data_IF_498290354505
#
_entry.id   IF_498290354505
#
_cell.length_a   1.000
_cell.length_b   1.000
_cell.length_c   1.000
_cell.angle_alpha   90.00
_cell.angle_beta   90.00
_cell.angle_gamma   90.00
#
_symmetry.space_group_name_H-M   'P 1'
#
loop_
_entity.id
_entity.type
_entity.pdbx_description
1 polymer ?
#
# COMPACT_ATOMS: atom_id res chain seq x y z
N UNK A 1 -34.23 -11.74 7.21
CA UNK A 1 -34.28 -10.30 6.86
C UNK A 1 -33.38 -9.79 6.22
N UNK A 2 -32.84 -9.45 5.01
CA UNK A 2 -32.29 -9.07 4.03
C UNK A 2 -31.37 -7.74 5.17
N UNK A 3 -29.74 -7.94 5.24
CA UNK A 3 -28.92 -6.80 5.55
C UNK A 3 -29.74 -5.39 4.76
N UNK A 4 -29.90 -4.69 5.59
CA UNK A 4 -30.20 -3.07 4.86
C UNK A 4 -28.78 -2.98 4.39
N UNK A 5 -28.43 -2.33 3.70
CA UNK A 5 -27.33 -1.93 2.40
C UNK A 5 -26.85 -0.70 3.35
N UNK A 6 -25.58 -1.22 4.34
CA UNK A 6 -24.71 -0.30 5.30
C UNK A 6 -23.85 0.65 4.55
N UNK A 7 -23.03 1.56 4.94
CA UNK A 7 -22.16 2.63 4.18
C UNK A 7 -21.30 1.45 4.25
N UNK A 8 -20.32 1.90 3.09
CA UNK A 8 -19.16 1.14 2.91
C UNK A 8 -18.40 2.18 2.77
N UNK A 9 -16.74 1.54 2.59
CA UNK A 9 -15.91 2.24 3.10
C UNK A 9 -15.43 3.12 1.92
N UNK A 10 -15.80 2.32 0.52
CA UNK A 10 -15.94 3.18 -0.43
C UNK A 10 -16.83 4.06 -0.61
N UNK A 11 -18.21 4.28 -0.12
CA UNK A 11 -19.31 4.86 -0.45
C UNK A 11 -18.73 6.64 0.75
N UNK A 12 -18.09 6.13 1.64
CA UNK A 12 -17.53 7.28 2.64
C UNK A 12 -16.44 8.08 1.70
N UNK A 13 -15.15 7.28 0.49
CA UNK A 13 -14.28 8.30 -0.14
C UNK A 13 -14.95 8.79 -1.11
N UNK A 14 -16.10 8.18 -1.93
CA UNK A 14 -16.87 8.91 -2.90
C UNK A 14 -17.69 10.27 -2.13
N UNK A 15 -18.06 10.07 -1.11
CA UNK A 15 -18.56 11.50 -0.69
C UNK A 15 -17.72 12.09 -0.40
N UNK A 16 -16.70 11.97 0.36
CA UNK A 16 -15.48 12.80 0.68
C UNK A 16 -14.36 13.59 -0.61
N UNK A 17 -14.40 12.73 -1.64
CA UNK A 17 -13.63 13.11 -2.64
C UNK A 17 -14.88 14.11 -3.27
N UNK A 18 -16.35 13.75 -3.82
CA UNK A 18 -17.34 14.53 -4.45
C UNK A 18 -17.24 15.86 -3.74
N UNK A 19 -17.30 16.02 -2.24
CA UNK A 19 -17.65 17.43 -1.27
C UNK A 19 -16.25 18.10 -1.46
N UNK A 20 -15.24 17.72 -1.78
CA UNK A 20 -13.90 18.46 -1.77
C UNK A 20 -13.78 19.16 -3.20
N UNK A 21 -14.44 18.48 -3.94
CA UNK A 21 -14.72 18.74 -5.06
C UNK A 21 -15.17 19.94 -5.94
N UNK A 22 -16.80 19.72 -5.02
CA UNK A 22 -17.95 20.28 -5.60
C UNK A 22 -17.83 21.48 -4.71
N UNK A 23 -16.93 21.87 -3.14
CA UNK A 23 -16.79 22.97 -2.90
C UNK A 23 -15.48 23.33 -2.92
N UNK A 24 -14.72 23.27 -3.61
CA UNK A 24 -13.18 23.53 -4.40
C UNK A 24 -12.37 23.89 -3.58
N UNK A 25 -12.81 22.78 -2.16
CA UNK A 25 -11.38 22.48 -1.13
C UNK A 25 -10.20 21.68 -1.39
N UNK A 26 -10.28 20.94 -2.64
CA UNK A 26 -9.20 20.29 -3.43
C UNK A 26 -8.64 21.39 -3.74
N UNK A 27 -7.18 20.75 -3.81
CA UNK A 27 -6.01 21.53 -4.14
C UNK A 27 -5.11 20.48 -5.31
N UNK A 28 -4.61 20.95 -5.96
CA UNK A 28 -3.63 20.03 -7.19
C UNK A 28 -2.81 19.26 -6.36
N UNK A 29 -2.76 17.60 -6.64
CA UNK A 29 -3.31 17.54 -7.83
C UNK A 29 -4.72 17.08 -7.74
N UNK A 30 -5.50 17.70 -8.88
CA UNK A 30 -6.76 17.21 -9.08
C UNK A 30 -7.21 16.43 -10.08
N UNK A 31 -8.21 15.69 -10.10
CA UNK A 31 -9.48 15.35 -9.33
C UNK A 31 -8.74 14.22 -8.28
N UNK A 32 -9.62 14.57 -7.19
CA UNK A 32 -9.33 13.99 -5.83
C UNK A 32 -9.52 12.82 -5.86
N UNK A 33 -10.22 12.11 -6.50
CA UNK A 33 -10.60 10.70 -6.55
C UNK A 33 -9.33 9.69 -6.77
N UNK A 34 -9.64 8.70 -6.14
CA UNK A 34 -8.50 7.50 -5.84
C UNK A 34 -7.11 8.24 -5.48
N UNK A 35 -6.94 8.90 -4.40
CA UNK A 35 -6.06 9.71 -4.38
C UNK A 35 -6.37 10.26 -2.53
N UNK A 36 -5.28 10.29 -1.99
CA UNK A 36 -4.82 10.92 -0.55
C UNK A 36 -5.84 12.34 -0.96
N UNK A 37 -6.89 13.45 -0.50
CA UNK A 37 -7.02 14.45 -1.20
C UNK A 37 -5.72 15.49 -1.04
N UNK A 38 -5.39 16.03 -1.68
CA UNK A 38 -4.66 17.42 -1.20
C UNK A 38 -5.90 18.77 -1.01
N UNK A 39 -5.73 19.16 -0.36
CA UNK A 39 -6.44 20.89 0.31
C UNK A 39 -5.72 21.79 0.63
N UNK A 40 -6.57 22.66 0.21
CA UNK A 40 -6.21 24.10 0.21
C UNK A 40 -6.26 24.41 2.03
N UNK A 41 -5.03 24.58 2.77
CA UNK A 41 -4.32 25.17 3.56
C UNK A 41 -3.68 23.79 4.34
N UNK A 42 -3.25 22.59 3.55
CA UNK A 42 -2.42 21.65 4.08
C UNK A 42 -1.30 21.90 4.82
N UNK A 43 -0.42 22.58 3.89
CA UNK A 43 0.73 23.27 4.44
C UNK A 43 0.11 24.30 5.90
N UNK A 44 -0.34 25.14 5.96
CA UNK A 44 -1.00 25.25 7.25
C UNK A 44 -1.35 24.34 9.06
N UNK A 45 -2.30 23.07 8.16
CA UNK A 45 -2.37 22.23 9.00
C UNK A 45 -1.30 21.10 9.05
N UNK A 46 -0.09 21.13 8.09
CA UNK A 46 1.26 20.75 8.49
C UNK A 46 1.77 21.44 9.78
N UNK A 47 1.39 22.85 9.58
CA UNK A 47 2.11 23.51 10.91
C UNK A 47 2.23 23.27 12.29
N UNK A 48 1.06 22.36 12.23
CA UNK A 48 0.07 21.90 13.78
C UNK A 48 1.36 20.94 14.44
N UNK A 49 2.01 19.93 13.14
CA UNK A 49 3.13 19.51 14.15
C UNK A 49 3.98 19.35 14.96
N UNK A 50 4.69 20.99 14.70
CA UNK A 50 6.19 21.48 15.44
C UNK A 50 4.78 21.32 17.25
N UNK A 51 3.92 22.18 16.88
CA UNK A 51 3.24 22.24 18.37
C UNK A 51 2.95 20.27 19.62
N UNK A 52 3.39 19.88 18.94
CA UNK A 52 3.26 18.41 19.25
C UNK A 52 4.32 18.20 20.31
N UNK A 53 4.55 17.79 21.46
CA UNK A 53 5.64 17.03 21.89
C UNK A 53 5.93 16.17 21.88
N UNK A 54 5.13 14.77 20.46
CA UNK A 54 5.80 13.74 20.03
C UNK A 54 6.70 14.02 18.85
N UNK A 55 6.41 15.02 18.13
CA UNK A 55 6.99 15.55 17.32
C UNK A 55 8.58 16.30 17.63
N UNK A 56 8.76 17.01 18.77
CA UNK A 56 9.98 17.20 19.27
C UNK A 56 10.59 16.61 19.53
N UNK A 57 10.14 15.27 20.28
CA UNK A 57 11.41 14.15 20.70
C UNK A 57 11.68 13.43 19.44
N UNK A 58 11.11 13.35 18.16
CA UNK A 58 11.49 12.19 17.01
C UNK A 58 12.74 12.61 16.18
N UNK A 59 13.39 11.76 16.30
CA UNK A 59 14.72 11.97 15.66
C UNK A 59 14.41 11.19 14.38
N UNK A 60 13.97 9.84 14.09
CA UNK A 60 13.15 9.36 12.43
C UNK A 60 11.72 9.30 12.40
N UNK A 61 11.49 10.05 11.12
CA UNK A 61 10.31 10.28 11.20
C UNK A 61 9.77 9.58 9.49
N UNK A 62 9.09 8.68 10.32
CA UNK A 62 8.43 8.18 8.23
C UNK A 62 7.02 9.24 7.69
N UNK A 63 7.35 9.63 6.73
CA UNK A 63 5.84 10.49 6.38
C UNK A 63 5.57 9.84 5.11
N UNK A 64 4.18 9.35 4.33
CA UNK A 64 3.88 9.04 3.42
C UNK A 64 3.87 10.67 2.35
N UNK A 65 4.39 9.48 1.15
CA UNK A 65 4.87 10.14 -0.33
C UNK A 65 3.58 11.34 -0.61
N UNK A 66 1.91 11.20 -0.37
CA UNK A 66 0.94 12.17 -0.32
C UNK A 66 1.20 13.26 -0.60
N UNK A 67 0.83 14.08 -1.29
CA UNK A 67 0.42 15.41 -1.30
C UNK A 67 0.36 15.98 -0.01
N UNK A 68 -0.59 15.99 0.48
CA UNK A 68 -1.11 16.94 1.81
C UNK A 68 0.03 16.90 2.62
N UNK A 69 0.91 15.74 2.27
CA UNK A 69 1.87 15.65 3.64
C UNK A 69 3.33 16.20 2.95
N UNK A 70 3.27 17.42 2.34
CA UNK A 70 4.80 17.69 1.71
C UNK A 70 5.19 18.58 2.60
N UNK A 71 4.55 19.55 3.67
CA UNK A 71 4.39 20.29 4.36
C UNK A 71 5.20 19.86 5.62
N UNK A 72 4.83 18.52 6.03
CA UNK A 72 5.41 17.76 7.07
C UNK A 72 6.85 17.39 6.72
N UNK A 73 7.17 16.95 5.61
CA UNK A 73 8.35 16.47 4.98
C UNK A 73 9.49 17.68 5.03
N UNK A 74 8.70 18.61 4.62
CA UNK A 74 9.96 19.80 4.49
C UNK A 74 10.11 20.17 6.28
N UNK A 75 9.25 20.45 7.27
CA UNK A 75 9.14 20.79 8.92
C UNK A 75 10.19 19.82 9.10
N UNK A 76 10.08 17.66 8.64
CA UNK A 76 10.87 17.47 9.29
C UNK A 76 12.44 17.61 8.80
N UNK A 77 12.92 17.52 7.70
CA UNK A 77 13.92 18.53 7.13
C UNK A 77 14.88 19.53 7.40
N UNK A 78 13.94 20.40 7.80
CA UNK A 78 14.17 21.92 8.39
C UNK A 78 14.30 21.60 9.89
N UNK A 79 13.73 20.31 10.51
CA UNK A 79 14.22 19.92 12.07
C UNK A 79 15.37 19.24 11.49
N UNK A 80 16.62 19.11 11.01
CA UNK A 80 17.11 18.06 10.78
C UNK A 80 16.85 16.76 11.72
N UNK A 81 15.65 16.55 11.18
CA UNK A 81 15.06 14.99 11.56
C UNK A 81 15.64 13.81 10.13
N UNK A 82 15.66 12.69 10.70
CA UNK A 82 15.92 11.82 9.51
C UNK A 82 14.86 11.51 8.96
N UNK A 83 14.13 11.65 7.71
CA UNK A 83 13.25 11.53 7.25
C UNK A 83 13.47 10.36 6.06
N UNK A 84 12.01 9.29 6.87
CA UNK A 84 11.83 8.21 5.75
C UNK A 84 10.60 8.51 5.22
N UNK A 85 10.59 8.22 3.75
CA UNK A 85 9.39 8.16 2.65
C UNK A 85 9.22 6.20 2.36
N UNK A 86 8.58 6.18 2.02
CA UNK A 86 7.97 4.99 1.26
C UNK A 86 8.24 5.00 -0.19
N UNK A 87 8.58 3.32 -0.44
CA UNK A 87 8.80 3.22 -1.83
C UNK A 87 7.54 3.18 -2.33
N UNK A 88 6.71 3.73 -3.44
CA UNK A 88 5.78 3.79 -3.99
C UNK A 88 5.24 2.07 -4.43
N UNK A 89 4.62 1.44 -3.80
CA UNK A 89 3.74 0.40 -4.28
C UNK A 89 4.63 -0.84 -3.05
N UNK A 90 5.87 -0.62 -2.93
CA UNK A 90 6.71 -1.19 -1.99
C UNK A 90 7.76 -2.39 -3.18
N UNK A 91 7.90 -1.46 -4.61
CA UNK A 91 8.42 -2.49 -5.29
C UNK A 91 9.69 -2.31 -5.59
N UNK A 92 10.72 -1.21 -4.94
CA UNK A 92 12.19 -1.65 -4.74
C UNK A 92 12.91 -0.92 -3.62
N UNK A 93 12.33 -1.80 -2.41
CA UNK A 93 12.57 -1.47 -0.87
C UNK A 93 11.71 -0.85 -0.07
N UNK A 94 11.68 -0.48 1.24
CA UNK A 94 10.82 -0.46 2.60
C UNK A 94 10.78 0.69 2.39
N UNK A 95 11.92 1.72 2.25
CA UNK A 95 12.19 3.62 2.82
C UNK A 95 12.82 3.78 1.56
N UNK A 96 13.14 5.45 1.40
CA UNK A 96 14.18 6.06 0.80
C UNK A 96 14.54 7.27 1.89
N UNK A 97 15.40 7.08 2.40
CA UNK A 97 15.77 8.27 3.36
C UNK A 97 16.35 9.22 2.75
N UNK A 98 15.73 10.36 2.86
CA UNK A 98 15.97 11.51 2.56
C UNK A 98 17.36 12.00 2.79
N UNK A 99 17.91 12.37 1.76
CA UNK A 99 19.22 13.05 1.92
C UNK A 99 19.96 14.52 1.39
N UNK A 100 19.78 15.52 1.38
CA UNK A 100 19.48 17.11 0.77
C UNK A 100 21.11 16.93 1.27
N UNK A 101 21.70 17.92 -0.61
CA UNK A 101 23.03 18.19 -0.42
C UNK A 101 23.84 18.86 0.82
N UNK A 102 24.70 18.31 1.25
CA UNK A 102 25.36 19.33 2.04
C UNK A 102 25.30 20.99 1.95
N UNK A 103 24.97 21.86 2.81
CA UNK A 103 24.83 22.88 2.67
C UNK A 103 23.28 23.59 2.53
N UNK A 104 22.30 22.20 2.16
CA UNK A 104 21.15 22.85 1.40
C UNK A 104 20.49 24.22 2.26
N UNK A 105 19.81 24.91 1.29
CA UNK A 105 19.28 26.00 1.43
C UNK A 105 17.78 25.69 1.68
N UNK A 106 17.05 26.53 2.38
CA UNK A 106 15.37 25.87 2.50
C UNK A 106 14.59 25.62 0.83
N UNK A 107 15.07 26.52 0.32
CA UNK A 107 14.53 25.79 -1.54
C UNK A 107 15.37 24.88 -1.57
N UNK A 108 15.92 24.58 -1.35
CA UNK A 108 16.96 23.03 -1.37
C UNK A 108 15.59 22.12 -0.95
N UNK A 109 15.95 22.48 0.58
CA UNK A 109 14.75 21.64 1.74
C UNK A 109 13.61 21.33 0.98
N UNK A 110 12.87 22.16 0.42
CA UNK A 110 11.67 22.38 0.18
C UNK A 110 11.46 20.99 -1.26
N UNK A 111 12.57 21.47 -2.19
CA UNK A 111 12.50 20.68 -3.40
C UNK A 111 12.80 18.84 -2.90
N UNK A 112 13.52 19.08 -1.81
CA UNK A 112 13.45 17.52 -1.47
C UNK A 112 12.54 16.53 -0.71
N UNK A 113 11.42 17.32 -0.61
CA UNK A 113 10.06 17.07 0.34
C UNK A 113 9.05 16.76 -0.43
N UNK A 114 8.84 16.97 -1.91
CA UNK A 114 8.04 16.53 -3.19
C UNK A 114 8.70 15.61 -3.23
N UNK A 115 7.24 14.70 -4.40
CA UNK A 115 7.80 13.47 -4.46
C UNK A 115 8.68 13.66 -5.56
N UNK A 116 9.14 14.31 -6.45
CA UNK A 116 10.11 14.49 -7.45
C UNK A 116 11.75 14.54 -6.20
N UNK A 117 11.50 14.86 -5.70
CA UNK A 117 12.90 15.12 -4.69
C UNK A 117 13.06 13.95 -3.79
N UNK A 118 11.87 13.11 -3.54
CA UNK A 118 12.43 11.86 -2.78
C UNK A 118 12.68 11.04 -3.85
N UNK A 119 13.06 11.33 -5.42
CA UNK A 119 13.21 10.38 -6.02
C UNK A 119 14.75 10.94 -6.51
N UNK A 120 15.23 12.05 -6.11
CA UNK A 120 16.36 12.38 -6.50
C UNK A 120 17.17 12.56 -5.66
N UNK A 121 17.08 12.63 -4.16
CA UNK A 121 17.61 13.05 -3.30
C UNK A 121 17.07 11.96 -1.68
N UNK A 122 17.50 11.23 -2.60
CA UNK A 122 17.38 9.80 -1.47
C UNK A 122 18.51 8.59 -1.62
N UNK A 123 18.45 7.70 -0.58
CA UNK A 123 19.48 6.39 -0.51
C UNK A 123 18.06 5.36 -0.36
N UNK A 124 18.03 4.00 -0.72
CA UNK A 124 17.40 3.25 -0.30
C UNK A 124 17.61 2.42 0.71
N UNK A 125 16.42 1.84 1.19
CA UNK A 125 16.55 1.51 2.59
C UNK A 125 15.89 0.03 2.41
N UNK A 126 16.76 -0.78 2.74
CA UNK A 126 16.04 -2.12 3.04
C UNK A 126 15.64 -2.84 3.79
N UNK A 127 14.86 -4.05 3.82
CA UNK A 127 14.30 -4.78 4.52
C UNK A 127 15.13 -5.21 6.15
N UNK A 128 16.59 -5.15 5.53
CA UNK A 128 17.79 -5.67 6.66
C UNK A 128 17.90 -4.70 7.63
N UNK A 129 17.74 -3.26 7.54
CA UNK A 129 18.06 -1.97 7.84
C UNK A 129 17.80 -2.53 9.00
N UNK A 130 18.23 -1.85 10.57
CA UNK A 130 17.74 -1.81 11.77
C UNK A 130 17.28 -0.40 12.17
N UNK A 131 16.54 0.04 11.37
CA UNK A 131 15.53 1.06 11.32
C UNK A 131 14.75 1.48 12.13
N UNK A 132 14.70 2.34 13.25
CA UNK A 132 13.74 2.62 14.83
C UNK A 132 12.83 4.08 13.99
N UNK A 133 11.30 3.51 14.09
CA UNK A 133 10.49 5.15 13.71
C UNK A 133 9.72 5.42 14.72
N UNK A 134 10.25 6.82 15.05
CA UNK A 134 9.88 7.49 16.25
C UNK A 134 8.33 8.35 16.44
N UNK A 135 7.77 8.43 14.96
CA UNK A 135 6.53 8.91 14.05
C UNK A 135 6.20 8.70 13.31
N UNK A 136 5.06 8.08 12.85
CA UNK A 136 4.43 7.65 11.33
C UNK A 136 3.26 8.62 11.57
N UNK A 137 3.52 9.47 10.10
CA UNK A 137 2.63 10.35 9.69
C UNK A 137 2.22 9.63 8.22
N UNK A 138 0.69 9.66 8.46
CA UNK A 138 -0.08 8.75 7.36
C UNK A 138 -1.42 9.72 6.76
N UNK A 139 -1.00 9.24 5.23
CA UNK A 139 -2.16 10.07 4.54
C UNK A 139 -3.69 9.64 4.38
N UNK A 140 -4.86 10.19 4.69
CA UNK A 140 -5.87 9.69 4.98
C UNK A 140 -7.05 10.40 3.83
N UNK A 141 -8.44 9.18 3.62
CA UNK A 141 -9.31 10.19 3.03
C UNK A 141 -9.95 10.42 3.97
N UNK A 142 -10.81 9.53 4.69
CA UNK A 142 -11.51 10.08 5.96
C UNK A 142 -11.06 9.59 7.35
N UNK A 143 -11.30 10.40 8.34
CA UNK A 143 -10.56 10.11 9.48
C UNK A 143 -11.79 9.89 10.94
N UNK A 144 -12.18 9.27 11.77
CA UNK A 144 -12.73 9.58 13.09
C UNK A 144 -12.52 10.70 13.86
N UNK A 145 -12.96 11.44 15.05
CA UNK A 145 -12.31 11.90 16.45
C UNK A 145 -11.80 10.77 17.12
N UNK A 146 -12.48 9.54 17.03
CA UNK A 146 -12.15 8.33 17.62
C UNK A 146 -10.79 7.43 17.24
N UNK A 147 -9.90 7.89 16.09
CA UNK A 147 -8.94 7.62 15.65
C UNK A 147 -8.88 6.52 14.75
N UNK A 148 -10.15 6.32 14.18
CA UNK A 148 -10.67 5.28 12.90
C UNK A 148 -10.09 6.04 11.46
N UNK A 149 -9.47 5.42 10.65
CA UNK A 149 -9.00 6.26 9.48
C UNK A 149 -9.58 5.01 8.24
N UNK A 150 -9.86 5.38 6.97
CA UNK A 150 -9.78 5.28 5.96
C UNK A 150 -8.97 5.81 5.13
N UNK A 151 -8.08 4.99 4.18
CA UNK A 151 -7.16 5.09 3.41
C UNK A 151 -7.87 5.21 1.77
N UNK A 152 -7.01 5.75 0.72
CA UNK A 152 -7.73 5.48 -0.35
C UNK A 152 -8.09 4.50 -1.02
N UNK A 153 -7.82 3.33 -0.18
CA UNK A 153 -8.42 1.85 -0.93
C UNK A 153 -7.75 1.10 -1.23
N UNK A 154 -6.26 0.90 -1.38
CA UNK A 154 -5.22 -0.14 -1.93
C UNK A 154 -4.59 -0.36 -1.13
N UNK A 155 -4.91 -0.32 0.78
CA UNK A 155 -4.38 -0.91 1.34
C UNK A 155 -3.02 -0.94 1.89
N UNK A 156 -1.86 -0.03 1.27
CA UNK A 156 -0.24 0.36 1.13
C UNK A 156 -0.19 0.47 2.34
N UNK A 157 -0.68 1.66 2.99
CA UNK A 157 -0.42 2.26 4.42
C UNK A 157 -0.29 1.51 5.41
N UNK A 158 -1.40 0.53 5.38
CA UNK A 158 -1.49 -0.45 6.20
C UNK A 158 -0.82 -1.91 6.46
N UNK A 159 -0.26 -2.30 4.98
CA UNK A 159 0.72 -3.14 5.08
C UNK A 159 1.68 -2.57 5.21
N UNK A 160 2.21 -1.29 4.83
CA UNK A 160 3.45 -0.85 5.18
C UNK A 160 3.71 -0.97 6.82
N UNK A 161 2.78 -0.13 7.66
CA UNK A 161 2.58 -0.36 9.09
C UNK A 161 3.07 -1.96 9.25
N UNK A 162 2.10 -2.94 8.90
CA UNK A 162 2.25 -3.93 9.42
C UNK A 162 3.92 -4.50 9.33
N UNK A 163 4.49 -4.48 7.87
CA UNK A 163 5.77 -4.80 7.79
C UNK A 163 6.53 -3.63 8.88
N UNK A 164 7.24 -2.78 9.09
CA UNK A 164 7.41 -1.87 9.71
C UNK A 164 7.08 -2.89 11.86
N UNK A 165 6.22 -3.30 11.51
CA UNK A 165 5.86 -4.16 12.71
C UNK A 165 6.86 -4.88 12.67
N UNK A 166 6.57 -6.71 11.79
CA UNK A 166 7.30 -7.31 11.41
C UNK A 166 8.82 -7.33 11.54
N UNK A 167 9.47 -5.83 11.11
CA UNK A 167 10.92 -5.80 11.51
C UNK A 167 11.57 -5.20 12.58
N UNK A 168 10.38 -5.08 13.31
CA UNK A 168 10.54 -4.28 15.20
C UNK A 168 10.75 -2.62 14.82
N UNK A 169 11.14 -2.19 13.76
CA UNK A 169 10.93 -0.93 13.44
C UNK A 169 9.74 0.26 13.99
N UNK A 170 9.37 -0.13 14.21
CA UNK A 170 7.39 0.12 14.94
C UNK A 170 6.73 -0.82 16.09
N UNK A 171 6.80 0.10 16.74
CA UNK A 171 6.13 -0.72 18.40
C UNK A 171 4.22 -0.22 18.39
N UNK A 172 3.23 -0.86 19.02
CA UNK A 172 2.32 -0.07 19.64
C UNK A 172 2.37 1.30 20.16
N UNK A 173 3.17 1.82 20.77
CA UNK A 173 3.70 2.87 21.20
C UNK A 173 4.24 3.83 20.18
N UNK A 174 4.43 3.47 19.33
CA UNK A 174 4.81 4.67 17.82
C UNK A 174 3.61 5.55 17.30
N UNK A 175 3.62 6.34 17.88
CA UNK A 175 2.87 7.64 18.02
C UNK A 175 2.67 7.74 15.83
N UNK A 176 1.10 7.65 15.68
CA UNK A 176 0.45 7.62 14.28
C UNK A 176 -0.53 9.23 14.37
N UNK A 177 0.02 9.88 13.11
CA UNK A 177 -0.11 11.47 12.63
C UNK A 177 -0.92 11.51 11.68
N UNK A 178 -1.43 12.20 11.28
CA UNK A 178 -2.46 12.35 10.22
C UNK A 178 -2.56 13.63 9.88
N UNK A 179 -2.95 14.27 8.69
CA UNK A 179 -3.08 15.88 8.02
C UNK A 179 -4.18 15.43 7.12
N UNK A 180 -5.68 16.48 7.31
CA UNK A 180 -6.57 15.60 6.90
C UNK A 180 -7.18 17.50 6.37
N UNK A 181 -8.13 17.46 5.86
CA UNK A 181 -9.22 18.53 5.92
C UNK A 181 -10.07 18.54 7.01
N UNK A 182 -10.54 19.59 7.75
CA UNK A 182 -11.85 19.83 8.45
C UNK A 182 -12.89 18.80 7.92
N UNK A 183 -13.29 18.79 6.79
CA UNK A 183 -14.49 17.58 6.24
C UNK A 183 -14.03 16.66 6.06
N UNK A 184 -12.97 15.92 6.12
CA UNK A 184 -12.62 14.67 6.38
C UNK A 184 -12.50 13.86 7.50
N UNK A 185 -12.68 14.75 8.38
CA UNK A 185 -13.01 14.47 10.25
C UNK A 185 -14.84 13.75 9.95
N UNK A 186 -15.18 12.82 9.82
CA UNK A 186 -16.32 12.08 10.04
C UNK A 186 -16.48 11.12 10.58
N UNK A 187 -18.03 11.10 11.27
CA UNK A 187 -18.30 9.95 11.98
C UNK A 187 -18.11 8.19 11.32
N UNK A 188 -17.47 7.24 11.41
CA UNK A 188 -17.01 6.50 10.72
C UNK A 188 -17.74 5.36 11.43
N UNK A 189 -18.60 4.30 10.86
CA UNK A 189 -18.86 3.02 11.53
C UNK A 189 -18.20 2.08 11.96
N UNK A 190 -17.88 1.66 13.06
CA UNK A 190 -17.15 0.84 13.59
C UNK A 190 -16.81 -0.36 13.14
N UNK A 191 -18.16 -0.86 12.51
CA UNK A 191 -18.25 -2.37 11.90
C UNK A 191 -17.61 -2.56 10.39
N UNK A 192 -17.41 -1.22 9.79
CA UNK A 192 -16.00 -0.80 8.53
C UNK A 192 -14.98 -1.01 9.22
N UNK A 193 -14.00 -1.38 9.73
CA UNK A 193 -13.21 -1.95 10.68
C UNK A 193 -12.50 -3.09 10.35
N UNK A 194 -11.50 -3.48 10.34
CA UNK A 194 -10.90 -4.56 9.96
C UNK A 194 -9.56 -4.59 11.19
N UNK A 195 -8.72 -5.42 11.61
CA UNK A 195 -7.44 -5.72 12.32
C UNK A 195 -6.50 -5.20 11.90
N UNK A 196 -6.45 -5.13 10.25
CA UNK A 196 -5.27 -4.77 9.62
C UNK A 196 -5.61 -3.21 9.59
N UNK A 197 -6.52 -2.59 9.68
CA UNK A 197 -6.61 -0.82 9.46
C UNK A 197 -5.70 -0.25 10.67
N UNK A 198 -4.73 0.76 10.03
CA UNK A 198 -3.77 1.56 11.04
C UNK A 198 -5.03 2.62 11.19
N UNK A 199 -4.98 2.58 12.65
CA UNK A 199 -5.23 3.78 13.86
C UNK A 199 -4.71 4.68 13.89
N UNK A 200 -5.04 6.20 14.21
CA UNK A 200 -4.43 7.80 14.30
C UNK A 200 -4.64 7.96 15.36
N UNK A 201 -3.19 8.56 16.31
CA UNK A 201 -2.95 8.73 17.30
C UNK A 201 -3.77 10.95 17.26
N UNK A 202 -3.32 10.95 16.52
CA UNK A 202 -3.33 12.73 15.93
C UNK A 202 -3.65 13.14 14.81
N UNK A 203 -5.22 13.74 14.73
CA UNK A 203 -5.41 14.41 13.49
C UNK A 203 -5.84 15.72 13.56
N UNK A 204 -4.74 16.20 12.82
CA UNK A 204 -4.32 17.54 12.30
C UNK A 204 -4.97 18.28 11.38
N UNK A 205 -5.92 19.19 11.57
CA UNK A 205 -6.41 20.23 10.64
C UNK A 205 -6.17 21.99 10.33
N UNK A 206 -6.52 22.47 9.82
CA UNK A 206 -6.22 23.32 9.31
C UNK A 206 -7.10 24.29 11.10
N UNK A 207 -7.92 24.19 11.30
CA UNK A 207 -8.30 24.92 12.23
C UNK A 207 -8.21 24.08 13.97
N UNK A 208 -8.02 23.10 14.21
CA UNK A 208 -7.97 22.45 15.49
C UNK A 208 -6.84 20.99 14.94
N UNK A 209 -5.92 20.73 16.43
CA UNK A 209 -5.37 19.05 16.78
C UNK A 209 -6.26 18.65 17.90
N UNK A 210 -6.66 17.07 16.97
CA UNK A 210 -7.36 16.19 17.92
C UNK A 210 -6.44 15.20 18.40
N UNK A 211 -6.28 14.53 19.63
CA UNK A 211 -5.95 13.82 20.06
C UNK A 211 -6.82 12.80 20.60
N UNK A 212 -6.78 11.53 19.42
CA UNK A 212 -7.93 10.83 19.96
C UNK A 212 -8.44 9.77 20.56
N UNK A 213 -6.91 9.51 21.62
CA UNK A 213 -7.55 8.81 22.51
C UNK A 213 -7.87 6.73 22.04
N UNK A 214 -7.48 6.48 21.00
CA UNK A 214 -7.78 5.53 19.99
C UNK A 214 -7.79 4.12 21.50
N UNK A 215 -8.35 3.71 21.82
CA UNK A 215 -8.01 2.43 22.33
C UNK A 215 -8.10 1.00 21.52
N UNK A 216 -7.92 1.77 20.37
CA UNK A 216 -8.53 -0.12 19.53
C UNK A 216 -6.72 -0.13 18.86
N UNK A 217 -6.07 -1.61 19.13
CA UNK A 217 -4.48 -1.79 19.39
C UNK A 217 -4.58 -1.11 17.58
N UNK A 218 -2.93 -1.00 17.54
CA UNK A 218 -2.77 -1.15 15.81
C UNK A 218 -2.40 -2.49 15.16
N UNK A 219 -2.40 -2.56 14.24
CA UNK A 219 -1.68 -4.08 13.31
C UNK A 219 -0.83 -3.97 14.56
N UNK A 220 -0.75 -5.35 14.69
CA UNK A 220 0.62 -6.38 15.25
C UNK A 220 1.32 -6.92 14.54
N UNK A 221 1.16 -6.53 13.62
CA UNK A 221 1.70 -7.95 12.36
C UNK A 221 1.37 -7.77 10.97
N UNK A 222 1.78 -8.60 9.98
CA UNK A 222 0.77 -8.86 8.43
C UNK A 222 0.17 -9.93 8.64
N UNK A 223 -1.50 -9.45 8.49
CA UNK A 223 -2.20 -10.27 8.54
C UNK A 223 -1.75 -11.50 6.84
N UNK A 224 -1.68 -12.30 6.64
CA UNK A 224 -1.69 -13.42 5.77
C UNK A 224 -2.74 -13.52 5.04
N UNK A 225 -3.41 -13.73 5.53
CA UNK A 225 -4.88 -14.25 5.35
C UNK A 225 -6.16 -13.58 4.14
N UNK A 226 -5.41 -12.05 4.13
CA UNK A 226 -6.32 -11.35 3.68
C UNK A 226 -5.70 -10.67 2.12
N UNK A 227 -4.28 -11.34 2.08
CA UNK A 227 -3.24 -11.24 0.27
C UNK A 227 -4.32 -12.61 0.15
N UNK A 228 -4.34 -11.60 -1.31
CA UNK A 228 -4.77 -12.76 -2.34
C UNK A 228 -3.16 -13.49 -2.61
N UNK A 229 -2.96 -14.61 -3.39
CA UNK A 229 -2.15 -15.50 -4.19
C UNK A 229 -1.13 -14.40 -4.68
N UNK A 230 -2.10 -13.62 -5.90
CA UNK A 230 -1.75 -13.18 -7.06
C UNK A 230 -1.06 -11.37 -6.34
N UNK A 231 -1.50 -11.34 -5.06
CA UNK A 231 -0.62 -9.59 -4.35
C UNK A 231 0.94 -10.76 -3.72
N UNK A 232 0.33 -12.13 -3.16
CA UNK A 232 1.83 -12.47 -2.94
C UNK A 232 2.36 -12.78 -4.20
N UNK A 233 2.42 -13.26 -4.84
CA UNK A 233 3.15 -13.54 -6.52
C UNK A 233 3.99 -12.49 -6.90
N UNK A 234 3.24 -11.54 -6.56
CA UNK A 234 3.83 -10.27 -7.22
C UNK A 234 4.88 -9.33 -6.29
N UNK A 235 4.98 -9.69 -4.56
CA UNK A 235 5.60 -9.03 -3.80
C UNK A 235 6.58 -9.87 -3.55
N UNK A 236 6.75 -11.13 -4.09
CA UNK A 236 7.70 -11.97 -3.91
C UNK A 236 8.76 -12.39 -5.22
N UNK A 237 8.24 -11.95 -6.11
CA UNK A 237 8.96 -11.82 -7.35
C UNK A 237 8.90 -13.45 -8.01
N UNK A 238 7.60 -14.19 -7.70
CA UNK A 238 7.52 -15.26 -8.67
C UNK A 238 7.71 -16.71 -7.75
N UNK A 239 8.62 -16.33 -7.13
CA UNK A 239 8.92 -17.79 -6.33
C UNK A 239 7.87 -18.22 -5.53
N UNK A 240 6.38 -19.15 -5.77
CA UNK A 240 5.84 -19.43 -5.01
C UNK A 240 5.81 -19.87 -3.65
N UNK A 241 5.94 -19.14 -2.42
CA UNK A 241 5.71 -19.38 -0.98
C UNK A 241 4.74 -20.40 -0.70
N UNK A 242 5.32 -21.72 -0.81
CA UNK A 242 4.45 -22.56 -0.23
C UNK A 242 4.37 -22.52 1.37
N UNK A 243 2.87 -21.73 1.39
CA UNK A 243 2.49 -21.89 2.52
C UNK A 243 1.44 -23.48 2.91
N UNK A 244 2.04 -23.76 3.55
CA UNK A 244 1.45 -25.25 4.40
C UNK A 244 0.55 -24.53 5.28
N UNK A 245 -0.98 -24.62 4.47
CA UNK A 245 -1.80 -24.75 5.27
C UNK A 245 -2.39 -25.64 5.68
N UNK A 246 -2.25 -26.37 7.27
CA UNK A 246 -2.47 -27.76 7.94
C UNK A 246 -4.05 -27.65 7.91
N UNK A 247 -4.45 -28.42 6.36
CA UNK A 247 -5.56 -28.82 6.36
C UNK A 247 -5.94 -29.76 7.54
N UNK A 248 -6.62 -29.07 8.05
CA UNK A 248 -7.67 -30.03 9.57
C UNK A 248 -8.24 -30.97 8.42
N UNK A 249 -7.96 -32.52 9.37
CA UNK A 249 -8.66 -33.55 9.36
C UNK A 249 -9.32 -34.03 8.13
N UNK A 250 -8.56 -34.93 7.47
CA UNK A 250 -9.19 -36.14 7.09
C UNK A 250 -9.21 -37.73 7.60
N UNK A 251 -9.63 -38.61 7.82
CA UNK A 251 -9.06 -39.71 8.61
C UNK A 251 -8.30 -40.35 7.25
N UNK A 252 -6.86 -40.95 7.22
CA UNK A 252 -6.70 -41.90 6.78
C UNK A 252 -7.08 -43.53 6.42
N UNK A 253 -7.55 -43.55 5.37
CA UNK A 253 -8.16 -45.08 5.12
C UNK A 253 -7.03 -46.27 4.83
N UNK A 254 -6.67 -46.89 6.23
CA UNK A 254 -5.83 -48.21 6.02
C UNK A 254 -6.14 -49.06 7.24
N UNK A 255 -6.92 -49.98 7.29
CA UNK A 255 -6.97 -51.37 8.11
C UNK A 255 -8.37 -51.53 7.43
N UNK A 256 -8.61 -52.60 6.49
CA UNK A 256 -9.00 -54.01 6.93
C UNK A 256 -9.13 -55.45 5.71
N UNK A 257 -8.65 -56.23 5.82
CA UNK A 257 -8.13 -57.01 4.81
C UNK A 257 -9.98 -58.01 4.04
N UNK A 258 -8.95 -58.37 2.81
CA UNK A 258 -9.93 -59.21 2.22
C UNK A 258 -10.83 -60.43 2.64
N UNK A 259 -11.80 -60.52 2.09
CA UNK A 259 -13.48 -61.39 1.85
C UNK A 259 -14.01 -61.54 0.68
N UNK A 260 -14.03 -62.01 -0.74
CA UNK A 260 -15.06 -62.63 -1.55
C UNK A 260 -15.79 -61.82 -2.15
N UNK A 261 -15.66 -62.36 -3.62
CA UNK A 261 -16.46 -61.35 -4.44
C UNK A 261 -17.72 -62.84 -4.73
N UNK A 262 -18.97 -63.02 -5.07
CA UNK A 262 -18.96 -62.67 -6.87
C UNK A 262 -20.03 -61.87 -7.64
N UNK A 263 -20.06 -61.83 -8.80
CA UNK A 263 -20.90 -61.48 -9.81
C UNK A 263 -22.15 -60.42 -9.45
N UNK A 264 -22.11 -58.94 -10.58
CA UNK A 264 -22.99 -59.10 -11.55
C UNK A 264 -22.43 -57.79 -12.59
N UNK A 265 -22.10 -57.85 -13.79
CA UNK A 265 -21.38 -57.13 -14.58
C UNK A 265 -22.88 -56.49 -15.35
N UNK A 266 -23.02 -54.82 -16.10
CA UNK A 266 -21.51 -54.54 -16.96
C UNK A 266 -22.03 -52.90 -17.26
N UNK A 267 -21.00 -52.79 -17.64
CA UNK A 267 -20.37 -51.59 -19.11
C UNK A 267 -20.21 -49.97 -18.24
N UNK A 268 -19.25 -49.33 -18.54
CA UNK A 268 -18.88 -48.21 -18.96
C UNK A 268 -18.62 -48.11 -20.18
N UNK A 269 -19.13 -46.79 -20.46
CA UNK A 269 -18.37 -45.88 -21.30
C UNK A 269 -17.81 -44.81 -21.52
N UNK A 270 -16.42 -44.37 -21.22
CA UNK A 270 -15.88 -43.41 -21.50
C UNK A 270 -16.17 -41.98 -22.10
N UNK A 271 -16.60 -40.72 -22.30
CA UNK A 271 -16.98 -39.62 -22.98
C UNK A 271 -15.69 -38.33 -22.74
N UNK A 272 -15.41 -38.83 -23.18
CA UNK A 272 -14.24 -36.81 -23.57
C UNK A 272 -14.71 -36.54 -24.81
N UNK A 273 -15.45 -35.15 -24.32
CA UNK A 273 -16.01 -33.99 -25.23
C UNK A 273 -15.67 -32.84 -23.72
N UNK A 274 -15.10 -31.54 -24.18
CA UNK A 274 -14.75 -30.83 -25.29
C UNK A 274 -15.34 -29.04 -24.72
N UNK A 275 -14.73 -28.31 -24.20
CA UNK A 275 -14.98 -26.85 -24.26
C UNK A 275 -15.60 -26.49 -25.36
N UNK A 276 -16.98 -25.60 -25.76
CA UNK A 276 -17.48 -24.84 -26.65
C UNK A 276 -16.67 -23.00 -26.70
N UNK A 277 -16.10 -23.13 -27.40
CA UNK A 277 -15.75 -21.36 -28.04
C UNK A 277 -17.04 -21.46 -29.20
N UNK A 278 -17.55 -19.95 -29.01
CA UNK A 278 -18.54 -19.67 -30.09
C UNK A 278 -18.21 -18.20 -30.42
N UNK A 279 -19.01 -17.47 -31.16
CA UNK A 279 -18.33 -17.87 -32.92
C UNK A 279 -18.12 -16.34 -33.31
N UNK A 280 -17.92 -16.18 -34.42
CA UNK A 280 -17.31 -14.91 -35.34
C UNK A 280 -17.85 -15.29 -36.77
N UNK A 281 -18.11 -13.89 -37.18
CA UNK A 281 -19.17 -13.47 -38.91
C UNK A 281 -19.47 -12.02 -38.42
N UNK A 282 -19.23 -11.52 -39.23
CA UNK A 282 -18.47 -11.17 -40.88
C UNK A 282 -18.74 -10.36 -41.44
N UNK A 283 -17.59 -9.27 -42.46
CA UNK A 283 -18.50 -8.17 -43.14
C UNK A 283 -17.72 -7.04 -43.36
N UNK A 284 -16.95 -6.80 -44.64
CA UNK A 284 -17.70 -5.39 -45.56
C UNK A 284 -16.03 -4.16 -45.09
N UNK A 285 -15.49 -4.59 -46.22
CA UNK A 285 -14.02 -3.21 -46.28
C UNK A 285 -14.74 -2.24 -47.17
N UNK A 286 -14.63 -1.03 -47.27
CA UNK A 286 -14.29 -1.04 -48.66
C UNK A 286 -12.42 -0.18 -48.51
N UNK A 287 -12.44 0.65 -49.79
CA UNK A 287 -11.11 1.43 -50.85
C UNK A 287 -10.82 1.88 -49.44
N UNK A 288 -8.90 2.57 -49.88
CA UNK A 288 -8.31 3.80 -49.75
C UNK A 288 -7.32 3.91 -50.37
N UNK A 289 -6.83 3.71 -51.58
CA UNK A 289 -5.43 4.47 -52.00
C UNK A 289 -4.99 5.38 -51.32
N UNK A 290 -3.18 5.50 -50.78
CA UNK A 290 -2.47 6.16 -51.69
C UNK A 290 -0.87 5.74 -51.28
N UNK A 291 -0.37 6.68 -51.96
CA UNK A 291 1.74 6.55 -52.58
C UNK A 291 1.98 7.29 -51.13
N UNK A 292 3.43 7.13 -51.20
CA UNK A 292 4.10 7.73 -50.61
C UNK A 292 5.75 6.84 -50.26
N UNK A 293 6.44 7.06 -51.07
CA UNK A 293 8.32 6.73 -51.19
C UNK A 293 8.68 6.94 -49.45
N UNK A 294 9.69 5.94 -49.66
CA UNK A 294 11.24 6.70 -48.94
C UNK A 294 11.75 5.20 -48.41
N UNK A 295 13.23 4.84 -48.91
CA UNK A 295 14.54 4.71 -48.50
C UNK A 295 14.66 4.91 -47.02
N UNK A 296 15.44 4.09 -46.42
CA UNK A 296 16.52 3.17 -46.55
C UNK A 296 17.32 3.01 -45.16
N UNK A 297 18.42 2.14 -45.42
CA UNK A 297 19.34 2.08 -44.37
C UNK A 297 19.28 0.51 -43.52
N UNK A 298 19.84 -0.34 -43.01
CA UNK A 298 20.07 -1.14 -42.05
C UNK A 298 20.44 -1.33 -41.18
N UNK A 299 20.98 -2.02 -40.29
CA UNK A 299 22.14 -2.35 -39.03
C UNK A 299 22.01 -3.95 -38.63
N UNK A 300 22.98 -4.65 -38.49
CA UNK A 300 23.08 -5.95 -38.32
C UNK A 300 22.33 -5.83 -36.10
N UNK A 301 22.05 -7.33 -36.18
CA UNK A 301 22.17 -8.11 -34.87
C UNK A 301 23.60 -8.16 -34.42
N UNK A 302 24.16 -7.70 -33.06
CA UNK A 302 25.05 -9.11 -32.24
C UNK A 302 24.42 -8.44 -30.57
N UNK A 303 24.01 -9.70 -30.06
CA UNK A 303 25.02 -10.22 -29.14
C UNK A 303 25.26 -8.95 -27.49
N UNK A 304 24.27 -9.41 -26.27
CA UNK A 304 24.14 -10.52 -25.71
C UNK A 304 25.53 -10.56 -24.44
N UNK A 305 24.83 -9.55 -23.55
CA UNK A 305 25.44 -9.57 -22.32
C UNK A 305 24.10 -9.96 -21.17
N UNK A 306 24.89 -10.67 -20.24
CA UNK A 306 24.23 -11.19 -19.06
C UNK A 306 23.02 -10.45 -17.84
N UNK A 307 22.66 -10.68 -17.47
CA UNK A 307 21.93 -10.32 -16.22
C UNK A 307 22.87 -10.80 -15.15
N UNK A 308 22.95 -9.59 -14.10
CA UNK A 308 24.18 -10.05 -12.86
C UNK A 308 23.03 -11.41 -12.32
N UNK A 309 23.41 -12.39 -11.61
CA UNK A 309 23.31 -13.52 -11.25
C UNK A 309 22.64 -13.25 -9.68
N UNK A 310 21.13 -13.22 -9.26
CA UNK A 310 21.11 -13.65 -8.20
C UNK A 310 21.60 -14.98 -7.88
N UNK A 311 23.03 -14.26 -6.32
CA UNK A 311 23.21 -15.47 -6.30
C UNK A 311 22.68 -15.53 -4.19
N UNK A 312 22.07 -16.31 -3.68
CA UNK A 312 22.27 -16.87 -2.37
C UNK A 312 22.15 -16.59 -1.05
N UNK A 313 21.67 -15.69 -0.78
CA UNK A 313 21.41 -15.07 0.82
C UNK A 313 19.45 -14.89 1.18
N UNK A 314 18.94 -15.86 1.22
CA UNK A 314 17.57 -15.79 1.47
C UNK A 314 17.32 -17.11 2.81
N UNK A 315 17.75 -18.20 2.71
CA UNK A 315 17.53 -19.44 3.30
C UNK A 315 17.73 -19.40 4.88
N UNK A 316 18.14 -18.05 5.60
CA UNK A 316 18.52 -18.21 6.93
C UNK A 316 17.30 -17.17 7.76
N UNK A 317 16.16 -16.69 7.05
CA UNK A 317 15.43 -16.28 7.97
C UNK A 317 14.44 -16.41 8.88
N UNK A 318 13.95 -17.62 8.72
CA UNK A 318 12.99 -18.57 8.36
C UNK A 318 13.39 -19.74 9.98
N UNK A 319 13.49 -19.23 10.83
CA UNK A 319 13.90 -19.90 12.68
C UNK A 319 12.88 -19.72 12.85
N UNK A 320 12.18 -21.76 13.29
CA UNK A 320 11.38 -21.30 13.93
C UNK A 320 11.59 -21.29 16.02
N UNK A 321 10.87 -21.30 16.34
CA UNK A 321 10.68 -21.59 17.98
C UNK A 321 9.68 -20.79 18.95
N UNK A 322 9.03 -21.27 20.11
CA UNK A 322 9.22 -23.06 20.26
C UNK A 322 7.93 -23.56 19.78
#
# INVERSE_FOLDING_TARGET
MEPRAGVSKQDIREQIWDYMEARNLADFPRPVHHRIPNFKGSYLACQNIKDLAVFARTQEVKVDPDKPLEGVRLLALQSKKTLLVPTPRLRTGLFNKITPPPGATKDVLRKCATSQGVKNYSTPVGLDSRVLVDLVVVGSVAVSEKGWRIGKGEGYADLEYSMMVSMGAVSQGTPVVTIVHDCQVVDIPETLLEDHDLTVDYILTPTRVITTGCERPKPTGIVWSKYCFSFMFWFFGGEACHIHTPCLGRPSPNHWAAGEAPSSSPSAQEAVVGCPLGPQEDGEKPSGSCSGHGLSGGRRVAGGDGWPAWTEASTSIWGRGP
#
